data_IF_439880889388
#
_entry.id   IF_439880889388
#
_cell.length_a   1.000
_cell.length_b   1.000
_cell.length_c   1.000
_cell.angle_alpha   90.00
_cell.angle_beta   90.00
_cell.angle_gamma   90.00
#
_symmetry.space_group_name_H-M   'P 1'
#
loop_
_entity.id
_entity.type
_entity.pdbx_description
1 polymer ?
#
# COMPACT_ATOMS: atom_id res chain seq x y z
N UNK A 1 21.36 13.63 27.76
CA UNK A 1 20.35 12.88 26.84
C UNK A 1 21.15 11.30 27.64
N UNK A 2 20.49 10.76 28.70
CA UNK A 2 20.89 9.53 29.50
C UNK A 2 21.40 8.59 28.39
N UNK A 3 22.54 7.99 28.63
CA UNK A 3 23.14 6.84 27.91
C UNK A 3 22.91 5.25 28.09
N UNK A 4 22.97 4.23 26.97
CA UNK A 4 22.68 3.50 27.43
C UNK A 4 23.48 2.83 28.25
N UNK A 5 24.73 2.81 28.74
CA UNK A 5 25.36 2.22 29.96
C UNK A 5 25.41 2.64 30.91
N UNK A 6 24.54 3.75 31.10
CA UNK A 6 24.12 4.58 31.89
C UNK A 6 22.77 3.75 32.84
N UNK A 7 21.79 3.70 31.87
CA UNK A 7 20.75 3.23 32.08
C UNK A 7 21.21 1.50 32.35
N UNK A 8 21.81 0.95 31.61
CA UNK A 8 22.13 -0.31 32.26
C UNK A 8 23.08 -0.45 33.47
N UNK A 9 23.36 0.66 33.84
CA UNK A 9 23.58 0.30 35.47
C UNK A 9 22.85 0.92 36.42
N UNK A 10 21.89 1.67 36.35
CA UNK A 10 20.57 1.91 36.73
C UNK A 10 19.92 0.71 36.54
N UNK A 11 19.67 -0.26 35.92
CA UNK A 11 18.44 -1.70 35.94
C UNK A 11 19.62 -2.58 37.01
N UNK A 12 21.32 -2.68 36.97
CA UNK A 12 21.46 -3.74 37.66
C UNK A 12 21.27 -3.21 38.98
N UNK A 13 21.50 -2.36 39.59
CA UNK A 13 21.18 -1.88 40.80
C UNK A 13 19.57 -2.19 41.61
N UNK A 14 18.70 -2.51 40.74
CA UNK A 14 16.99 -2.71 41.22
C UNK A 14 17.25 -4.17 41.68
N UNK A 15 16.06 -4.13 42.60
CA UNK A 15 15.59 -5.53 43.23
C UNK A 15 14.60 -6.15 42.05
N UNK A 16 14.50 -7.65 42.58
CA UNK A 16 13.66 -8.26 41.63
C UNK A 16 12.23 -8.24 40.94
N UNK A 17 11.50 -7.28 42.16
CA UNK A 17 10.42 -6.75 42.00
C UNK A 17 10.62 -5.71 41.18
N UNK A 18 11.30 -4.60 41.45
CA UNK A 18 11.40 -3.42 40.41
C UNK A 18 11.44 -3.89 38.82
N UNK A 19 12.10 -4.80 39.00
CA UNK A 19 13.53 -5.16 37.61
C UNK A 19 12.11 -6.09 36.91
N UNK A 20 11.06 -7.18 37.70
CA UNK A 20 9.94 -7.58 36.81
C UNK A 20 8.97 -6.35 36.64
N UNK A 21 8.49 -5.58 37.43
CA UNK A 21 7.92 -4.03 36.93
C UNK A 21 8.47 -3.51 35.42
N UNK A 22 9.99 -3.17 35.48
CA UNK A 22 10.32 -2.47 34.10
C UNK A 22 10.27 -3.66 32.98
N UNK A 23 10.25 -5.14 33.36
CA UNK A 23 10.13 -5.77 32.38
C UNK A 23 8.81 -5.79 31.80
N UNK A 24 7.43 -5.80 32.58
CA UNK A 24 6.47 -5.74 32.21
C UNK A 24 6.01 -4.34 31.66
N UNK A 25 6.79 -3.01 31.93
CA UNK A 25 6.46 -1.80 31.10
C UNK A 25 7.34 -2.05 30.30
N UNK A 26 8.57 -2.30 29.81
CA UNK A 26 8.80 -2.37 28.30
C UNK A 26 7.79 -3.39 27.81
N UNK A 27 7.36 -4.57 28.24
CA UNK A 27 6.89 -5.38 27.34
C UNK A 27 5.20 -4.31 26.75
N UNK A 28 5.15 -3.58 27.73
CA UNK A 28 3.79 -2.88 27.54
C UNK A 28 3.70 -1.75 26.12
N UNK A 29 5.29 -1.55 26.44
CA UNK A 29 6.03 -0.26 25.68
C UNK A 29 5.90 -0.82 24.19
N UNK A 30 6.45 -1.82 24.04
CA UNK A 30 6.40 -3.16 22.72
C UNK A 30 5.53 -3.35 21.89
N UNK A 31 4.04 -3.67 23.22
CA UNK A 31 2.77 -3.91 22.68
C UNK A 31 1.75 -2.66 22.37
N UNK A 32 2.48 -1.45 23.22
CA UNK A 32 1.78 -0.53 22.30
C UNK A 32 2.10 0.42 21.21
N UNK A 33 3.65 -0.48 21.03
CA UNK A 33 4.02 0.23 19.57
C UNK A 33 3.74 -1.02 18.70
N UNK A 34 2.85 -2.08 19.02
CA UNK A 34 2.11 -3.25 17.73
C UNK A 34 0.86 -3.02 17.46
N UNK A 35 0.48 -1.87 17.73
CA UNK A 35 -0.99 -1.16 17.64
C UNK A 35 -0.49 -2.04 15.77
N UNK A 36 -1.70 -1.84 15.10
CA UNK A 36 -2.50 -2.30 13.68
C UNK A 36 -2.39 -1.12 13.53
N UNK A 37 -1.03 -1.10 12.21
CA UNK A 37 -0.86 -0.26 11.43
C UNK A 37 -1.10 0.18 10.29
N UNK A 38 -1.55 0.57 9.44
CA UNK A 38 -2.33 0.55 8.64
C UNK A 38 -2.12 2.38 7.63
N UNK A 39 -1.68 2.01 6.31
CA UNK A 39 -1.61 3.18 5.62
C UNK A 39 -2.42 3.47 4.13
N UNK A 40 -3.54 4.09 4.33
CA UNK A 40 -4.69 4.18 2.93
C UNK A 40 -3.62 5.18 2.21
N UNK A 41 -3.91 4.78 0.85
CA UNK A 41 -2.99 5.28 0.00
C UNK A 41 -3.98 6.54 -1.17
N UNK A 42 -5.59 6.71 -0.55
CA UNK A 42 -6.79 7.29 -1.30
C UNK A 42 -6.10 8.50 -0.38
N UNK A 43 -5.90 8.28 0.93
CA UNK A 43 -5.99 9.58 1.79
C UNK A 43 -4.65 10.48 1.85
N UNK A 44 -3.90 9.80 1.63
CA UNK A 44 -1.98 10.26 1.15
C UNK A 44 -2.39 10.83 -0.56
N UNK A 45 -3.24 10.68 -1.20
CA UNK A 45 -3.19 11.13 -2.48
C UNK A 45 -2.71 12.42 -3.03
N UNK A 46 -2.72 13.30 -2.17
CA UNK A 46 -2.17 14.63 -2.09
C UNK A 46 -0.35 15.10 -2.47
N UNK A 47 0.06 13.94 -1.33
CA UNK A 47 1.42 13.88 -1.11
C UNK A 47 2.29 12.88 -2.40
N UNK A 48 1.46 11.86 -3.14
CA UNK A 48 2.07 11.35 -4.06
C UNK A 48 2.26 12.08 -6.07
N UNK A 49 3.14 11.64 -6.18
CA UNK A 49 4.01 11.74 -7.75
C UNK A 49 2.96 10.88 -8.38
N UNK A 50 2.60 11.44 -9.24
CA UNK A 50 1.90 11.14 -10.51
C UNK A 50 2.33 11.43 -12.19
N UNK A 51 1.82 10.44 -12.41
CA UNK A 51 1.99 10.54 -14.25
C UNK A 51 0.71 10.00 -14.73
N UNK A 52 0.70 10.14 -15.89
CA UNK A 52 -0.32 10.15 -16.92
C UNK A 52 -1.29 11.11 -17.43
N UNK A 53 -2.42 10.31 -18.31
CA UNK A 53 -3.00 11.66 -19.34
C UNK A 53 -3.88 12.13 -17.99
N UNK A 54 -4.61 11.23 -17.63
CA UNK A 54 -5.50 11.52 -15.98
C UNK A 54 -5.56 11.00 -14.90
N UNK A 55 -5.05 11.75 -13.73
CA UNK A 55 -4.23 10.83 -12.42
C UNK A 55 -5.43 11.68 -11.72
N UNK A 56 -6.22 10.86 -10.57
CA UNK A 56 -7.39 11.44 -10.05
C UNK A 56 -7.90 10.03 -8.26
N UNK A 57 -8.09 11.12 -7.74
CA UNK A 57 -8.95 10.11 -6.65
C UNK A 57 -10.53 10.33 -6.52
N UNK A 58 -11.50 9.58 -7.17
CA UNK A 58 -12.57 9.47 -7.01
C UNK A 58 -13.54 8.03 -7.24
N UNK A 59 -14.51 7.85 -6.65
CA UNK A 59 -15.79 7.00 -6.91
C UNK A 59 -15.08 6.38 -8.26
N UNK A 60 -15.53 5.20 -8.42
CA UNK A 60 -15.82 4.24 -9.43
C UNK A 60 -16.72 2.76 -9.40
N UNK A 61 -17.35 2.85 -10.40
CA UNK A 61 -18.42 1.49 -10.73
C UNK A 61 -17.86 0.43 -11.53
N UNK A 62 -17.64 -0.48 -11.15
CA UNK A 62 -17.39 -2.23 -11.67
C UNK A 62 -18.63 -2.95 -11.30
N UNK A 63 -19.12 -3.04 -12.52
CA UNK A 63 -20.00 -4.37 -12.13
C UNK A 63 -21.60 -3.93 -11.10
N UNK A 64 -21.92 -2.72 -11.29
CA UNK A 64 -22.63 -1.60 -10.13
C UNK A 64 -22.27 -1.43 -9.00
N UNK A 65 -20.83 -2.20 -8.35
CA UNK A 65 -20.30 -1.96 -7.45
C UNK A 65 -19.73 -1.03 -7.04
N UNK A 66 -19.86 0.34 -6.39
CA UNK A 66 -19.31 1.63 -6.28
C UNK A 66 -18.14 1.17 -5.30
N UNK A 67 -16.91 2.31 -5.37
CA UNK A 67 -15.65 2.53 -4.68
C UNK A 67 -15.21 3.39 -4.75
N UNK A 68 -14.59 4.18 -3.54
CA UNK A 68 -13.64 5.08 -3.67
C UNK A 68 -12.46 4.44 -4.37
N UNK A 69 -11.79 5.09 -4.98
CA UNK A 69 -10.71 4.50 -6.06
C UNK A 69 -9.27 5.79 -6.75
N UNK A 70 -8.11 5.26 -7.01
CA UNK A 70 -7.27 5.63 -7.80
C UNK A 70 -7.83 5.20 -9.04
N UNK A 71 -7.95 6.66 -10.27
CA UNK A 71 -8.09 7.17 -11.66
C UNK A 71 -6.63 6.75 -11.98
N UNK A 72 -6.69 6.13 -13.01
CA UNK A 72 -5.18 5.98 -13.72
C UNK A 72 -5.57 5.86 -15.26
N UNK A 73 -6.02 6.84 -15.92
CA UNK A 73 -5.75 7.09 -17.55
C UNK A 73 -4.22 6.98 -17.91
N UNK A 74 -3.69 5.83 -18.73
CA UNK A 74 -2.35 6.09 -19.40
C UNK A 74 -2.13 6.91 -20.61
N UNK A 75 -1.53 6.87 -21.05
CA UNK A 75 -0.85 7.33 -22.71
C UNK A 75 -1.03 6.09 -23.48
N UNK A 76 -1.27 6.97 -24.92
CA UNK A 76 -1.44 5.75 -25.85
C UNK A 76 -0.17 4.90 -25.56
N UNK A 77 1.09 5.05 -25.57
CA UNK A 77 2.50 4.51 -25.27
C UNK A 77 2.87 4.42 -24.10
N UNK A 78 2.85 3.89 -23.15
CA UNK A 78 3.48 4.19 -21.71
C UNK A 78 2.17 3.83 -20.75
N UNK A 79 2.40 4.43 -19.24
CA UNK A 79 1.92 3.85 -18.12
C UNK A 79 1.90 5.52 -17.30
N UNK A 80 0.05 5.35 -17.01
CA UNK A 80 0.05 6.25 -15.88
C UNK A 80 0.59 5.65 -14.76
N UNK A 81 1.01 6.54 -13.90
CA UNK A 81 1.95 5.95 -12.00
C UNK A 81 1.44 6.76 -11.24
N UNK A 82 0.57 5.99 -10.00
CA UNK A 82 0.75 6.92 -8.80
C UNK A 82 2.25 6.30 -7.82
N UNK A 83 2.96 7.07 -7.36
CA UNK A 83 3.74 6.83 -6.37
C UNK A 83 4.05 7.51 -5.17
N UNK A 84 4.24 6.27 -4.18
CA UNK A 84 3.80 7.12 -2.43
C UNK A 84 5.63 6.69 -2.36
N UNK A 85 5.63 7.31 -1.42
CA UNK A 85 6.72 7.34 0.06
C UNK A 85 6.14 6.98 0.87
N UNK A 86 6.19 5.34 1.78
CA UNK A 86 5.45 5.21 2.50
C UNK A 86 6.23 4.96 4.17
N UNK A 87 6.18 5.69 5.36
CA UNK A 87 7.16 5.05 6.16
C UNK A 87 6.46 3.81 6.88
N UNK A 88 7.00 3.04 6.99
CA UNK A 88 6.71 1.49 7.61
C UNK A 88 7.20 1.27 8.79
N UNK A 89 6.59 1.51 10.40
CA UNK A 89 7.04 1.37 11.41
C UNK A 89 7.73 0.41 11.45
N UNK A 90 9.09 0.23 12.07
CA UNK A 90 10.39 -0.62 12.25
C UNK A 90 9.59 -1.89 13.48
N UNK A 91 7.92 -1.79 14.31
CA UNK A 91 7.81 -2.87 14.55
C UNK A 91 6.49 -3.65 13.59
N UNK A 92 6.28 -3.22 12.68
CA UNK A 92 5.35 -3.45 11.36
C UNK A 92 5.56 -4.95 10.91
N UNK A 93 4.83 -5.99 10.88
CA UNK A 93 5.00 -7.48 10.48
C UNK A 93 3.62 -7.69 9.72
N UNK A 94 4.32 -8.63 9.61
CA UNK A 94 2.84 -9.12 8.17
C UNK A 94 2.00 -8.42 7.36
N UNK A 95 2.82 -7.60 6.92
CA UNK A 95 2.64 -5.85 6.17
C UNK A 95 1.69 -6.27 4.76
N UNK A 96 0.19 -6.59 5.14
CA UNK A 96 -0.12 -7.33 3.16
C UNK A 96 -0.64 -5.89 2.92
N UNK A 97 -0.41 -5.32 1.68
CA UNK A 97 -1.04 -4.52 0.42
C UNK A 97 -2.16 -5.66 -0.04
N UNK A 98 -3.38 -4.60 0.24
CA UNK A 98 -5.14 -4.91 0.08
C UNK A 98 -5.41 -4.00 -1.09
N UNK A 99 -5.77 -4.54 -1.97
CA UNK A 99 -6.69 -3.53 -2.97
C UNK A 99 -7.49 -4.11 -4.00
N UNK A 100 -8.01 -3.54 -5.00
CA UNK A 100 -9.16 -4.17 -5.79
C UNK A 100 -8.63 -3.54 -7.24
N UNK A 101 -8.57 -4.47 -8.34
CA UNK A 101 -8.19 -3.64 -9.92
C UNK A 101 -9.68 -3.54 -10.52
N UNK A 102 -10.27 -2.95 -10.89
CA UNK A 102 -11.35 -2.57 -12.17
C UNK A 102 -11.53 -1.97 -13.62
N UNK A 103 -12.34 -2.76 -14.22
CA UNK A 103 -12.72 -1.62 -15.56
C UNK A 103 -13.56 -1.33 -15.46
N UNK A 104 -13.91 0.46 -15.40
CA UNK A 104 -15.59 1.24 -14.85
C UNK A 104 -16.64 0.37 -16.07
N UNK A 105 -17.67 0.63 -15.39
CA UNK A 105 -18.71 0.04 -16.37
C UNK A 105 -19.07 1.48 -17.35
N UNK A 106 -19.56 1.31 -18.52
CA UNK A 106 -19.61 2.09 -19.84
C UNK A 106 -17.93 2.20 -20.65
N UNK A 107 -16.93 1.59 -19.62
CA UNK A 107 -15.51 1.66 -20.14
C UNK A 107 -16.24 0.67 -22.08
N UNK A 108 -15.31 1.13 -22.84
CA UNK A 108 -15.23 0.21 -24.34
C UNK A 108 -13.82 -0.77 -24.22
N UNK A 109 -14.42 -1.91 -24.10
CA UNK A 109 -13.36 -3.05 -23.62
C UNK A 109 -14.08 -4.04 -24.59
N UNK A 110 -12.62 -3.99 -26.17
CA UNK A 110 -13.20 -4.73 -27.23
C UNK A 110 -12.99 -6.47 -26.29
N UNK A 111 -12.86 -7.44 -26.80
CA UNK A 111 -12.37 -8.82 -26.64
C UNK A 111 -11.19 -8.90 -26.73
N UNK A 112 -10.53 -8.31 -27.39
CA UNK A 112 -9.10 -8.78 -27.46
C UNK A 112 -7.88 -7.35 -26.85
N UNK A 113 -8.60 -6.46 -25.84
CA UNK A 113 -7.92 -5.86 -25.42
C UNK A 113 -7.52 -5.73 -23.62
N UNK A 114 -6.87 -5.62 -23.05
CA UNK A 114 -6.03 -5.88 -21.94
C UNK A 114 -5.89 -5.09 -21.44
N UNK A 115 -5.88 -4.44 -20.07
CA UNK A 115 -5.50 -3.75 -19.26
C UNK A 115 -3.97 -4.24 -18.34
N UNK A 116 -3.09 -3.77 -18.43
CA UNK A 116 -2.08 -4.57 -16.91
C UNK A 116 -2.02 -3.15 -16.05
N UNK A 117 -2.68 -4.20 -14.69
CA UNK A 117 -1.88 -3.45 -13.54
C UNK A 117 -0.48 -3.91 -12.72
N UNK A 118 -0.02 -2.90 -12.60
CA UNK A 118 1.46 -3.29 -11.67
C UNK A 118 1.88 -2.63 -10.33
N UNK A 119 2.41 -3.75 -9.17
CA UNK A 119 2.99 -2.60 -8.44
C UNK A 119 4.11 -2.87 -8.19
N UNK A 120 5.14 -1.75 -8.06
CA UNK A 120 6.25 -1.74 -7.52
C UNK A 120 6.55 -1.35 -6.46
N UNK A 121 7.77 -2.33 -5.92
CA UNK A 121 8.03 -1.82 -4.24
C UNK A 121 9.55 -1.60 -4.41
N UNK A 122 9.70 0.10 -4.33
CA UNK A 122 11.38 0.42 -4.24
C UNK A 122 12.18 0.04 -5.65
N UNK A 123 11.23 0.09 -6.62
CA UNK A 123 11.31 -0.06 -7.73
C UNK A 123 11.17 -1.22 -8.66
N UNK A 124 10.94 -2.69 -7.70
CA UNK A 124 11.22 -3.86 -7.71
C UNK A 124 9.74 -4.26 -8.10
N UNK A 125 9.50 -5.16 -8.92
CA UNK A 125 7.66 -5.41 -9.61
C UNK A 125 7.73 -6.84 -8.27
N UNK A 126 6.54 -6.06 -7.39
CA UNK A 126 5.71 -6.85 -6.24
C UNK A 126 4.78 -7.47 -6.65
N UNK A 127 4.18 -6.82 -7.82
CA UNK A 127 2.59 -7.76 -8.55
C UNK A 127 2.36 -7.28 -9.69
N UNK A 128 1.85 -8.61 -10.52
CA UNK A 128 1.31 -7.73 -11.75
C UNK A 128 -0.02 -8.49 -12.21
N UNK A 129 -1.17 -8.04 -12.86
CA UNK A 129 -2.09 -8.43 -13.22
C UNK A 129 -2.81 -8.33 -14.59
N UNK A 130 -3.26 -8.76 -15.46
CA UNK A 130 -3.87 -8.41 -16.58
C UNK A 130 -5.82 -8.16 -16.38
N UNK A 131 -6.48 -7.42 -16.66
CA UNK A 131 -8.05 -7.16 -16.43
C UNK A 131 -8.55 -6.86 -18.03
N UNK A 132 -9.44 -7.89 -18.29
CA UNK A 132 -10.46 -8.24 -19.37
C UNK A 132 -12.12 -7.74 -19.16
N UNK A 133 -12.28 -8.03 -17.28
CA UNK A 133 -13.93 -8.12 -17.19
C UNK A 133 -14.12 -6.59 -16.41
N UNK A 134 -14.78 -6.11 -16.47
CA UNK A 134 -15.85 -4.62 -15.68
C UNK A 134 -16.22 -5.02 -14.32
N UNK A 135 -15.60 -6.43 -13.40
CA UNK A 135 -16.01 -6.23 -12.05
C UNK A 135 -14.64 -6.29 -11.36
N UNK A 136 -15.25 -6.14 -10.27
CA UNK A 136 -14.03 -5.72 -9.49
C UNK A 136 -13.02 -7.14 -9.00
N UNK A 137 -12.01 -6.92 -8.84
CA UNK A 137 -10.98 -8.30 -8.38
C UNK A 137 -10.03 -7.67 -7.49
N UNK A 138 -10.22 -8.61 -6.22
CA UNK A 138 -9.44 -8.07 -5.09
C UNK A 138 -7.90 -9.07 -5.10
N UNK A 139 -7.40 -8.43 -4.72
CA UNK A 139 -5.61 -8.94 -3.76
C UNK A 139 -5.69 -8.16 -3.20
N UNK A 140 -4.77 -9.41 -2.38
CA UNK A 140 -4.34 -9.06 -0.84
C UNK A 140 -2.63 -9.86 -1.34
N UNK A 141 -1.46 -9.47 -1.58
CA UNK A 141 0.02 -9.37 -2.01
C UNK A 141 0.59 -9.01 -0.47
N UNK A 142 1.29 -9.96 -0.12
CA UNK A 142 2.91 -9.92 1.45
C UNK A 142 3.51 -8.89 0.50
N UNK A 143 3.62 -8.64 1.71
CA UNK A 143 5.09 -7.20 1.20
C UNK A 143 6.26 -7.97 1.96
N UNK A 144 7.10 -8.02 1.33
CA UNK A 144 8.61 -7.78 1.44
C UNK A 144 9.15 -7.49 2.79
N UNK A 145 9.93 -8.31 3.43
CA UNK A 145 10.69 -7.67 4.57
C UNK A 145 11.82 -6.63 4.06
N UNK A 146 11.08 -5.03 4.53
CA UNK A 146 11.97 -3.98 3.96
C UNK A 146 13.09 -3.82 4.78
N UNK A 147 14.16 -3.27 4.74
CA UNK A 147 15.63 -3.45 5.09
C UNK A 147 15.43 -1.68 5.69
N UNK A 148 14.42 -0.97 5.28
CA UNK A 148 14.32 0.37 5.71
C UNK A 148 12.74 0.67 5.98
N UNK A 149 12.79 1.21 6.96
CA UNK A 149 11.67 2.08 7.47
C UNK A 149 10.68 3.45 6.39
N UNK A 150 11.69 3.24 5.12
CA UNK A 150 10.59 3.97 4.23
C UNK A 150 10.49 2.91 2.84
N UNK A 151 9.10 3.46 2.12
CA UNK A 151 8.76 1.84 1.28
C UNK A 151 8.86 2.87 0.45
N UNK A 152 9.19 2.73 -1.01
CA UNK A 152 8.82 3.56 -2.53
C UNK A 152 7.60 2.98 -3.02
N UNK A 153 6.21 2.99 -3.21
CA UNK A 153 5.14 1.90 -3.70
C UNK A 153 4.72 2.98 -4.55
N UNK A 154 4.22 1.98 -6.20
CA UNK A 154 4.00 2.71 -7.21
C UNK A 154 2.72 1.54 -7.53
N UNK A 155 1.60 2.04 -7.80
CA UNK A 155 0.55 1.65 -8.74
C UNK A 155 0.57 2.26 -10.26
N UNK A 156 0.78 1.31 -11.21
CA UNK A 156 0.73 1.53 -12.80
C UNK A 156 -0.03 0.57 -13.13
N UNK A 157 -0.75 1.00 -14.05
CA UNK A 157 -1.53 1.27 -15.59
C UNK A 157 -0.80 1.32 -16.60
N UNK A 158 -0.55 0.26 -17.37
CA UNK A 158 0.00 0.52 -18.83
C UNK A 158 -0.91 0.05 -19.81
N UNK A 159 -1.14 0.95 -20.77
CA UNK A 159 -1.97 0.94 -22.03
C UNK A 159 -2.25 -0.63 -22.82
N UNK A 160 -0.77 -0.81 -22.85
CA UNK A 160 -0.57 -2.46 -23.73
C UNK A 160 -1.03 -2.40 -24.96
N UNK A 161 -1.24 -1.25 -25.72
CA UNK A 161 -1.52 -0.68 -26.95
C UNK A 161 -2.84 0.50 -27.05
N UNK A 162 -3.85 0.06 -27.94
CA UNK A 162 -4.84 1.19 -27.71
C UNK A 162 -5.47 1.32 -26.41
N UNK A 163 -5.87 2.40 -25.67
CA UNK A 163 -6.08 2.50 -24.52
C UNK A 163 -7.22 3.56 -24.46
N UNK A 164 -7.44 3.99 -25.38
CA UNK A 164 -9.12 4.48 -25.37
C UNK A 164 -9.84 4.35 -25.14
N UNK A 165 -10.57 4.98 -23.52
CA UNK A 165 -11.83 4.66 -23.00
C UNK A 165 -11.72 3.26 -22.01
N UNK A 166 -10.00 2.85 -22.03
CA UNK A 166 -9.60 1.92 -20.81
C UNK A 166 -9.56 3.00 -19.50
N UNK A 167 -10.91 2.73 -18.91
CA UNK A 167 -10.91 3.25 -17.74
C UNK A 167 -10.61 2.64 -16.19
N UNK A 168 -9.33 2.56 -16.26
CA UNK A 168 -8.53 1.02 -15.13
C UNK A 168 -8.61 2.17 -14.09
N UNK A 169 -8.77 1.29 -12.82
CA UNK A 169 -9.03 1.77 -11.58
C UNK A 169 -8.15 0.70 -10.46
N UNK A 170 -8.02 1.63 -9.40
CA UNK A 170 -7.66 0.74 -7.79
C UNK A 170 -8.47 1.54 -7.09
N UNK A 171 -9.25 0.16 -6.66
CA UNK A 171 -10.27 0.54 -5.34
C UNK A 171 -9.45 0.27 -4.23
N UNK A 172 -9.82 1.12 -2.84
CA UNK A 172 -8.96 0.83 -2.17
C UNK A 172 -7.93 0.60 -1.50
N UNK A 173 -6.56 0.76 -2.31
CA UNK A 173 -5.81 0.71 -1.79
C UNK A 173 -5.27 0.86 -0.37
N UNK A 174 -4.48 0.08 0.43
CA UNK A 174 -4.47 0.32 1.61
C UNK A 174 -3.15 -1.08 1.37
N UNK A 175 -2.06 -0.99 2.63
CA UNK A 175 -1.49 -1.70 3.52
C UNK A 175 -2.12 -1.64 5.23
N UNK A 176 -1.74 -2.98 5.60
CA UNK A 176 -2.22 -3.39 6.44
C UNK A 176 -1.22 -4.17 7.26
N UNK A 177 -0.35 -3.96 8.37
CA UNK A 177 -0.15 -5.06 9.48
C UNK A 177 -0.76 -6.08 10.76
N UNK A 178 -0.94 -6.91 10.11
CA UNK A 178 -1.69 -7.70 11.27
C UNK A 178 -1.08 -6.98 12.73
N UNK A 179 -2.85 -7.36 13.46
CA UNK A 179 -2.56 -7.31 15.31
C UNK A 179 -1.98 -8.30 15.94
N UNK A 180 -1.28 -8.51 16.99
CA UNK A 180 -0.78 -9.28 17.60
C UNK A 180 -1.76 -10.05 18.23
#
# INVERSE_FOLDING_TARGET
MTTIEEITGLMRGLSAENLARVRAFVASLREAHAAAWSFDFLEHFAEATRAGMEVKVADATCANVTRPALWEHPPMRGSATVGYLVPIPAGARQVTLKFAIGIRDGAELPPDRFIAFRVLVNGWKLWSAVKTTRAWEEHAVEMPQLSSDLARIEFITDSLGDNRWNWAVWAEPRLESEEQ
#
